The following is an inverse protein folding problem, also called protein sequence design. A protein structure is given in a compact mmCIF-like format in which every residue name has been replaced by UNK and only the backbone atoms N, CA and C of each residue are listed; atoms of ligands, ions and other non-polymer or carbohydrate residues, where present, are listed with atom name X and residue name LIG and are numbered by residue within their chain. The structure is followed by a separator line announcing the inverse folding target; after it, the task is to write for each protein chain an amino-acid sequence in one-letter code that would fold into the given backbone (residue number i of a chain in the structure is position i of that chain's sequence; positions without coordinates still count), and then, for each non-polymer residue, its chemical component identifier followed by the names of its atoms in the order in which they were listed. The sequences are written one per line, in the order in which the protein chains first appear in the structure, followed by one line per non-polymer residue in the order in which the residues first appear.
data_IF_745536828115
#
_entry.id   IF_745536828115
#
_cell.length_a   1.000
_cell.length_b   1.000
_cell.length_c   1.000
_cell.angle_alpha   90.00
_cell.angle_beta   90.00
_cell.angle_gamma   90.00
#
_symmetry.space_group_name_H-M   'P 1'
#
loop_
_entity.id
_entity.type
_entity.pdbx_description
1 polymer ?
#
# COMPACT_ATOMS: atom_id res chain seq x y z
N UNK A 1 29.46 -11.49 -32.71
CA UNK A 1 29.26 -11.09 -31.38
C UNK A 1 27.52 -11.00 -31.39
N UNK A 2 26.91 -11.73 -30.39
CA UNK A 2 25.88 -11.52 -30.12
C UNK A 2 25.55 -10.50 -29.37
N UNK A 3 24.97 -8.97 -28.92
CA UNK A 3 24.46 -8.12 -28.39
C UNK A 3 23.06 -8.35 -27.73
N UNK A 4 22.90 -8.91 -26.81
CA UNK A 4 22.03 -9.54 -26.03
C UNK A 4 22.06 -7.98 -25.47
N UNK A 5 20.80 -7.22 -26.16
CA UNK A 5 20.21 -5.78 -25.42
C UNK A 5 19.34 -6.00 -23.85
N UNK A 6 19.93 -5.42 -23.23
CA UNK A 6 19.08 -5.92 -21.83
C UNK A 6 17.50 -5.02 -21.48
N UNK A 7 17.15 -4.29 -22.51
CA UNK A 7 15.57 -3.77 -22.61
C UNK A 7 15.34 -5.05 -23.05
N UNK A 8 15.05 -6.60 -22.75
CA UNK A 8 14.65 -7.77 -22.97
C UNK A 8 14.28 -8.17 -21.89
N UNK A 9 14.40 -7.88 -20.53
CA UNK A 9 13.71 -8.59 -19.51
C UNK A 9 13.47 -6.53 -18.84
N UNK A 10 12.26 -6.20 -19.21
CA UNK A 10 11.65 -5.65 -18.41
C UNK A 10 11.34 -5.83 -17.27
N UNK A 11 12.20 -5.53 -15.90
CA UNK A 11 11.51 -5.81 -14.38
C UNK A 11 10.36 -4.73 -14.59
N UNK A 12 9.39 -4.96 -14.54
CA UNK A 12 8.31 -4.29 -14.77
C UNK A 12 8.24 -3.43 -13.68
N UNK A 13 9.02 -3.84 -12.02
CA UNK A 13 8.46 -3.47 -10.79
C UNK A 13 10.05 -3.58 -10.35
N UNK A 14 10.61 -2.56 -9.62
CA UNK A 14 11.94 -2.81 -9.32
C UNK A 14 11.54 -3.59 -7.78
N UNK A 15 12.91 -3.64 -7.04
CA UNK A 15 12.62 -4.39 -5.71
C UNK A 15 11.83 -3.44 -4.55
N UNK A 16 11.98 -1.96 -4.53
CA UNK A 16 11.68 -1.24 -3.90
C UNK A 16 10.09 -1.29 -4.29
N UNK A 17 9.89 -1.20 -5.20
CA UNK A 17 8.23 -1.43 -5.57
C UNK A 17 7.10 -2.56 -5.07
N UNK A 18 7.95 -3.56 -5.09
CA UNK A 18 7.54 -4.87 -4.50
C UNK A 18 7.46 -4.64 -2.93
N UNK A 19 8.53 -4.14 -1.96
CA UNK A 19 8.11 -3.41 -0.74
C UNK A 19 7.08 -2.88 -0.44
N UNK A 20 6.97 -1.64 -1.10
CA UNK A 20 6.09 -0.44 -1.26
C UNK A 20 4.93 -1.43 -0.93
N UNK A 21 4.51 -2.04 -2.46
CA UNK A 21 2.88 -3.00 -2.54
C UNK A 21 2.86 -3.40 -1.38
N UNK A 22 3.88 -4.17 -0.76
CA UNK A 22 3.69 -5.49 0.23
C UNK A 22 3.19 -4.23 1.78
N UNK A 23 3.60 -3.41 1.96
CA UNK A 23 3.57 -2.26 2.87
C UNK A 23 2.39 -1.79 3.03
N UNK A 24 1.72 -1.43 1.72
CA UNK A 24 0.61 -1.00 1.53
C UNK A 24 -0.86 -1.88 1.55
N UNK A 25 -0.29 -3.50 1.64
CA UNK A 25 -1.59 -4.06 1.27
C UNK A 25 -1.98 -4.75 3.17
N UNK A 26 -0.14 -4.11 3.42
CA UNK A 26 -0.27 -4.49 5.03
C UNK A 26 -1.38 -3.68 6.15
N UNK A 27 -1.11 -2.51 5.93
CA UNK A 27 -1.93 -0.99 5.96
C UNK A 27 -2.76 -1.17 5.96
N UNK A 28 -3.45 -1.51 4.69
CA UNK A 28 -5.26 -1.59 4.63
C UNK A 28 -5.59 -3.03 4.87
N UNK A 29 -4.80 -3.74 5.28
CA UNK A 29 -5.54 -5.32 6.00
C UNK A 29 -5.53 -4.98 7.53
N UNK A 30 -4.73 -3.99 7.95
CA UNK A 30 -4.53 -3.38 9.42
C UNK A 30 -5.71 -2.90 9.25
N UNK A 31 -6.39 -1.69 8.85
CA UNK A 31 -7.04 -0.54 8.19
C UNK A 31 -8.64 -1.24 8.56
N UNK A 32 -8.54 -2.50 7.89
CA UNK A 32 -10.03 -3.50 7.41
C UNK A 32 -10.13 -4.07 8.90
N UNK A 33 -9.42 -4.64 9.39
CA UNK A 33 -9.64 -5.13 10.68
C UNK A 33 -9.67 -4.34 12.09
N UNK A 34 -9.05 -3.71 12.22
CA UNK A 34 -9.57 -2.39 12.87
C UNK A 34 -11.00 -1.21 12.64
N UNK A 35 -11.57 -1.91 11.76
CA UNK A 35 -12.92 -1.39 10.77
C UNK A 35 -13.79 -2.03 11.32
N UNK A 36 -13.69 -2.97 10.99
CA UNK A 36 -14.43 -4.11 11.62
C UNK A 36 -14.89 -4.55 12.95
N UNK A 37 -13.85 -3.50 13.96
CA UNK A 37 -14.05 -3.89 15.20
C UNK A 37 -14.57 -2.51 15.88
N UNK A 38 -14.97 -1.55 14.95
CA UNK A 38 -14.70 0.00 15.29
C UNK A 38 -13.47 0.58 15.88
N UNK A 39 -12.74 0.27 15.46
CA UNK A 39 -11.56 1.27 15.97
C UNK A 39 -10.99 1.99 15.60
N UNK A 40 -10.46 2.74 16.25
CA UNK A 40 -9.98 4.13 15.64
C UNK A 40 -8.01 3.75 15.45
N UNK A 41 -7.53 4.20 14.20
CA UNK A 41 -6.44 4.84 14.06
C UNK A 41 -5.23 5.83 14.19
N UNK A 42 -4.28 5.86 14.43
CA UNK A 42 -3.84 7.24 15.42
C UNK A 42 -2.60 7.23 13.59
N UNK A 43 -3.04 8.33 12.82
CA UNK A 43 -2.15 8.58 12.23
C UNK A 43 -1.56 9.89 11.82
N UNK A 44 -0.55 10.07 11.13
CA UNK A 44 0.08 11.57 10.67
C UNK A 44 -0.54 12.01 9.37
N UNK A 45 -1.31 13.39 9.14
CA UNK A 45 -1.85 13.93 8.17
C UNK A 45 -1.44 14.71 8.34
N UNK A 46 -0.95 15.62 7.03
CA UNK A 46 -0.24 17.06 7.20
C UNK A 46 1.13 17.71 8.05
N UNK A 47 1.32 17.13 9.18
CA UNK A 47 2.53 17.15 10.16
C UNK A 47 1.86 16.78 11.69
N UNK A 48 0.07 16.80 11.66
CA UNK A 48 -0.33 16.83 12.85
C UNK A 48 -0.89 15.19 12.93
N UNK A 49 -0.67 15.00 14.31
CA UNK A 49 -1.30 13.68 14.74
C UNK A 49 -2.84 13.57 14.96
N UNK A 50 -3.15 12.73 14.20
CA UNK A 50 -4.73 12.42 14.37
C UNK A 50 -5.20 11.22 14.79
N UNK A 51 -6.27 10.87 15.60
CA UNK A 51 -6.82 9.41 15.95
C UNK A 51 -8.20 9.41 15.03
N UNK A 52 -8.25 8.33 14.28
CA UNK A 52 -9.21 8.66 12.76
C UNK A 52 -10.19 7.50 12.89
N UNK A 53 -11.15 7.24 12.69
CA UNK A 53 -11.75 6.20 12.47
C UNK A 53 -11.77 4.87 11.37
N UNK A 54 -10.84 4.06 11.91
CA UNK A 54 -10.30 3.05 10.58
C UNK A 54 -11.30 2.82 9.51
N UNK A 55 -12.86 3.11 9.40
CA UNK A 55 -13.78 3.13 8.48
C UNK A 55 -13.27 4.23 7.22
N UNK A 56 -13.20 5.53 8.32
CA UNK A 56 -13.35 6.52 7.30
C UNK A 56 -12.05 6.58 6.87
N UNK A 57 -10.35 5.85 7.44
CA UNK A 57 -9.25 5.60 7.15
C UNK A 57 -9.43 5.19 5.58
N UNK A 58 -10.09 4.29 6.10
CA UNK A 58 -10.20 3.41 4.35
C UNK A 58 -10.14 3.73 3.33
N UNK A 59 -11.59 4.85 3.19
CA UNK A 59 -11.36 5.58 2.16
C UNK A 59 -10.74 6.63 1.29
N UNK A 60 -9.54 7.06 2.15
CA UNK A 60 -8.49 7.22 2.02
C UNK A 60 -7.06 6.44 1.36
N UNK A 61 -7.20 5.11 1.73
CA UNK A 61 -6.14 4.18 1.65
C UNK A 61 -6.02 3.56 -0.19
N UNK A 62 -5.16 3.57 -1.03
CA UNK A 62 -4.87 3.07 -2.18
C UNK A 62 -5.76 1.98 -2.00
N UNK A 63 -7.10 1.84 -3.14
CA UNK A 63 -7.35 0.32 -3.52
C UNK A 63 -6.23 -1.10 -3.89
N UNK A 64 -6.70 -1.26 -3.18
CA UNK A 64 -6.10 -3.05 -4.19
C UNK A 64 -6.59 -3.09 -5.24
N UNK A 65 -5.23 -2.75 -6.32
CA UNK A 65 -5.67 -3.42 -7.26
C UNK A 65 -5.82 -4.69 -7.46
N UNK A 66 -7.08 -5.38 -7.67
CA UNK A 66 -7.54 -6.84 -8.58
C UNK A 66 -6.88 -7.60 -9.46
N UNK A 67 -5.28 -7.05 -9.52
CA UNK A 67 -4.29 -7.93 -10.42
C UNK A 67 -4.76 -9.38 -10.15
N UNK A 68 -5.47 -10.28 -10.73
CA UNK A 68 -5.56 -11.59 -10.53
C UNK A 68 -3.85 -12.51 -11.05
#
# INVERSE_FOLDING_TARGET
MNNIDASLFPDKNSFTDKILFGVQKALRKLAEEAAAKDENLVVKIDGEIKEVPAKELLKTLPEQDVTE
#
